data_IF_573995501799
#
_entry.id   IF_573995501799
#
_cell.length_a   1.000
_cell.length_b   1.000
_cell.length_c   1.000
_cell.angle_alpha   90.00
_cell.angle_beta   90.00
_cell.angle_gamma   90.00
#
_symmetry.space_group_name_H-M   'P 1'
#
loop_
_entity.id
_entity.type
_entity.pdbx_description
1 polymer ?
#
# COMPACT_ATOMS: atom_id res chain seq x y z
N UNK A 1 -24.59 -25.22 -7.19
CA UNK A 1 -23.39 -25.65 -6.51
C UNK A 1 -22.72 -25.08 -5.02
N UNK A 2 -22.76 -26.13 -4.09
CA UNK A 2 -22.56 -25.63 -2.59
C UNK A 2 -21.95 -24.58 -2.79
N UNK A 3 -22.96 -23.63 -1.93
CA UNK A 3 -22.04 -22.56 -0.72
C UNK A 3 -21.35 -22.99 0.20
N UNK A 4 -20.03 -23.59 -0.16
CA UNK A 4 -19.29 -24.05 0.89
C UNK A 4 -19.28 -22.50 2.26
N UNK A 5 -19.37 -22.57 3.52
CA UNK A 5 -19.21 -21.96 4.17
C UNK A 5 -17.92 -21.10 4.36
N UNK A 6 -17.76 -20.16 3.85
CA UNK A 6 -15.78 -19.65 3.74
C UNK A 6 -15.72 -19.18 5.48
N UNK A 7 -15.33 -20.54 6.19
CA UNK A 7 -14.88 -20.47 7.62
C UNK A 7 -14.43 -18.97 7.86
N UNK A 8 -14.46 -17.73 7.74
CA UNK A 8 -13.91 -16.31 8.17
C UNK A 8 -12.73 -16.17 9.64
N UNK A 9 -12.71 -17.24 10.72
CA UNK A 9 -12.66 -17.28 11.94
C UNK A 9 -11.50 -17.42 12.29
N UNK A 10 -10.38 -18.10 11.18
CA UNK A 10 -9.22 -18.71 11.33
C UNK A 10 -7.97 -17.84 10.90
N UNK A 11 -8.19 -16.73 10.21
CA UNK A 11 -6.91 -15.52 9.73
C UNK A 11 -6.48 -15.16 11.21
N UNK A 12 -5.88 -15.64 11.72
CA UNK A 12 -4.79 -14.78 12.97
C UNK A 12 -4.97 -13.78 12.50
N UNK A 13 -5.47 -12.37 13.57
CA UNK A 13 -5.79 -11.06 13.19
C UNK A 13 -4.15 -11.01 13.94
N UNK A 14 -3.44 -10.34 12.50
CA UNK A 14 -1.52 -9.82 12.69
C UNK A 14 -1.67 -9.42 14.56
N UNK A 15 -0.77 -8.98 14.67
CA UNK A 15 -0.23 -8.26 16.29
C UNK A 15 -0.94 -7.12 16.01
N UNK A 16 -1.12 -5.67 16.47
CA UNK A 16 -0.63 -4.44 16.49
C UNK A 16 0.38 -3.94 16.33
N UNK A 17 0.29 -2.87 15.34
CA UNK A 17 1.84 -2.53 15.33
C UNK A 17 2.17 -2.13 16.52
N UNK A 18 3.42 -2.31 16.62
CA UNK A 18 3.84 -1.49 17.72
C UNK A 18 3.91 -0.17 17.24
N UNK A 19 3.52 1.02 18.09
CA UNK A 19 4.00 2.46 18.12
C UNK A 19 4.85 3.35 18.34
N UNK A 20 5.81 2.46 18.74
CA UNK A 20 7.27 2.88 19.29
C UNK A 20 8.44 3.52 18.25
N UNK A 21 8.64 4.95 18.64
CA UNK A 21 9.17 5.90 18.14
C UNK A 21 9.69 6.39 18.24
N UNK A 22 11.31 6.86 18.73
CA UNK A 22 12.18 8.07 19.44
C UNK A 22 12.32 9.25 19.68
N UNK A 23 11.35 9.81 18.19
CA UNK A 23 10.78 11.20 18.22
C UNK A 23 9.83 11.43 18.54
N UNK A 24 8.68 10.67 18.47
CA UNK A 24 7.51 10.51 19.78
C UNK A 24 7.22 10.12 20.75
N UNK A 25 8.25 9.12 21.32
CA UNK A 25 8.22 9.22 23.22
C UNK A 25 9.03 10.20 23.63
N UNK A 26 9.48 10.89 22.79
CA UNK A 26 10.73 11.70 23.45
C UNK A 26 9.15 13.02 24.07
N UNK A 27 8.54 12.97 22.79
CA UNK A 27 7.25 14.30 22.60
C UNK A 27 6.21 13.76 24.17
N UNK A 28 6.32 12.33 24.21
CA UNK A 28 5.19 11.57 25.43
C UNK A 28 6.24 11.73 26.46
N UNK A 29 7.41 11.52 27.04
CA UNK A 29 8.31 12.16 27.57
C UNK A 29 8.01 13.32 28.58
N UNK A 30 8.16 14.42 27.52
CA UNK A 30 8.16 15.66 27.94
C UNK A 30 6.88 16.03 28.31
N UNK A 31 5.69 15.51 27.76
CA UNK A 31 4.37 15.72 28.31
C UNK A 31 3.98 15.06 29.21
N UNK A 32 4.73 13.66 29.91
CA UNK A 32 4.83 13.11 30.92
C UNK A 32 5.50 13.80 32.07
N UNK A 33 6.34 14.65 32.01
CA UNK A 33 7.41 15.31 32.47
C UNK A 33 6.82 16.93 32.85
N UNK A 34 5.20 17.17 32.08
CA UNK A 34 5.54 18.70 32.43
C UNK A 34 5.00 19.16 33.58
N UNK A 35 4.85 20.29 34.28
CA UNK A 35 4.76 20.46 35.86
C UNK A 35 3.37 21.18 35.25
N UNK A 36 2.43 20.75 35.37
CA UNK A 36 1.05 21.28 35.14
C UNK A 36 0.23 22.02 36.62
N UNK A 37 0.21 23.29 36.86
CA UNK A 37 -0.36 23.88 37.91
C UNK A 37 -2.06 23.73 37.69
N UNK A 38 -2.36 22.50 37.96
CA UNK A 38 -3.72 21.52 38.14
C UNK A 38 -4.54 22.39 39.30
N UNK A 39 -4.04 22.38 40.34
CA UNK A 39 -5.11 23.82 41.49
C UNK A 39 -4.88 25.10 40.55
N UNK A 40 -4.22 25.41 40.12
CA UNK A 40 -4.58 26.61 39.61
C UNK A 40 -5.54 26.64 38.73
N UNK A 41 -5.57 25.84 37.71
CA UNK A 41 -6.74 25.58 36.99
C UNK A 41 -7.86 25.81 37.52
N UNK A 42 -8.26 24.67 38.51
CA UNK A 42 -9.54 24.35 39.42
C UNK A 42 -9.80 25.79 39.74
N UNK A 43 -8.46 26.99 40.57
CA UNK A 43 -8.90 28.21 41.04
C UNK A 43 -9.59 29.30 40.03
N UNK A 44 -9.11 29.04 38.84
CA UNK A 44 -9.36 30.06 37.60
C UNK A 44 -11.15 29.43 37.29
N UNK A 45 -11.35 28.39 37.60
CA UNK A 45 -12.75 28.47 37.09
C UNK A 45 -12.52 27.00 35.99
N UNK A 46 -11.25 26.93 34.81
CA UNK A 46 -11.14 26.02 33.91
C UNK A 46 -11.50 24.60 34.14
N UNK A 47 -11.05 24.02 35.54
CA UNK A 47 -11.64 23.03 36.17
C UNK A 47 -12.49 22.84 37.25
N UNK A 48 -13.85 21.97 37.23
CA UNK A 48 -14.19 21.89 38.40
C UNK A 48 -13.19 21.49 39.60
N UNK A 49 -14.10 21.30 40.75
CA UNK A 49 -13.62 20.88 42.28
C UNK A 49 -13.46 19.16 41.36
N UNK A 50 -14.42 18.59 41.43
CA UNK A 50 -14.55 17.09 40.98
C UNK A 50 -13.25 16.47 39.71
N UNK A 51 -13.28 17.47 38.40
CA UNK A 51 -12.40 16.97 37.52
C UNK A 51 -11.29 17.24 38.21
N UNK A 52 -11.00 17.91 39.19
CA UNK A 52 -9.40 18.34 39.95
C UNK A 52 -9.06 16.84 40.69
N UNK A 53 -9.86 16.54 41.58
CA UNK A 53 -9.84 15.38 42.36
C UNK A 53 -9.52 14.44 41.68
N UNK A 54 -10.39 14.26 40.21
CA UNK A 54 -10.29 12.98 39.76
C UNK A 54 -8.64 13.10 38.87
N UNK A 55 -8.18 14.37 38.48
CA UNK A 55 -6.87 14.60 37.79
C UNK A 55 -5.47 14.13 39.00
N UNK A 56 -6.15 14.60 40.31
CA UNK A 56 -5.61 14.14 41.41
C UNK A 56 -5.09 12.57 41.70
N UNK A 57 -5.82 12.26 41.63
CA UNK A 57 -6.43 10.46 41.46
C UNK A 57 -5.13 9.74 41.00
N UNK A 58 -5.14 9.88 39.79
CA UNK A 58 -4.43 9.56 38.21
C UNK A 58 -2.95 10.15 38.43
N UNK A 59 -2.99 11.62 38.59
CA UNK A 59 -1.71 11.78 38.58
C UNK A 59 -0.07 11.54 39.28
N UNK A 60 0.89 11.32 38.66
CA UNK A 60 2.44 10.66 38.90
C UNK A 60 1.99 9.21 39.55
N UNK A 61 1.10 8.27 39.68
CA UNK A 61 0.41 6.91 39.59
C UNK A 61 1.28 6.35 38.59
N UNK A 62 1.70 5.00 38.89
CA UNK A 62 2.15 4.35 37.94
C UNK A 62 1.07 3.50 37.15
N UNK A 63 1.48 2.56 36.05
CA UNK A 63 0.71 2.08 35.22
C UNK A 63 -0.46 1.39 35.53
N UNK A 64 -0.25 0.60 36.21
CA UNK A 64 -1.14 -0.58 36.73
C UNK A 64 -1.99 -0.20 37.74
N UNK A 65 -1.49 1.26 38.38
CA UNK A 65 -3.05 1.99 39.66
C UNK A 65 -3.24 2.99 38.52
N UNK A 66 -3.37 3.41 37.97
CA UNK A 66 -3.61 4.37 36.81
C UNK A 66 -4.81 3.66 35.84
N UNK A 67 -4.47 2.78 35.58
CA UNK A 67 -5.46 1.39 34.79
C UNK A 67 -6.72 1.31 35.85
N UNK A 68 -6.52 1.29 37.35
CA UNK A 68 -7.98 0.63 38.15
C UNK A 68 -8.59 1.91 38.40
N UNK A 69 -8.08 2.96 38.46
CA UNK A 69 -9.01 4.15 38.99
C UNK A 69 -9.61 4.39 37.30
N UNK A 70 -8.93 4.06 36.17
CA UNK A 70 -9.63 4.24 34.76
C UNK A 70 -10.98 3.05 34.77
N UNK A 71 -10.47 2.22 35.46
CA UNK A 71 -11.51 0.76 35.29
C UNK A 71 -13.05 0.81 36.56
N UNK A 72 -12.25 1.69 37.48
CA UNK A 72 -13.27 1.61 38.59
C UNK A 72 -14.64 2.68 38.17
N UNK A 73 -14.47 3.89 37.45
CA UNK A 73 -15.33 4.27 36.94
C UNK A 73 -15.10 5.16 35.22
N UNK A 74 -15.21 4.14 34.33
CA UNK A 74 -15.06 4.50 33.03
C UNK A 74 -15.51 5.70 32.12
N UNK A 75 -16.78 5.62 32.57
CA UNK A 75 -17.72 7.14 32.19
C UNK A 75 -17.28 8.10 33.08
N UNK A 76 -16.64 8.02 33.70
CA UNK A 76 -16.18 9.14 34.46
C UNK A 76 -15.11 9.86 33.95
N UNK A 77 -14.02 8.85 33.80
CA UNK A 77 -13.09 9.22 33.51
C UNK A 77 -12.97 9.75 31.83
N UNK A 78 -14.01 8.85 31.46
CA UNK A 78 -14.33 9.39 29.69
C UNK A 78 -14.41 10.73 29.57
N UNK A 79 -15.54 10.86 30.75
CA UNK A 79 -15.82 12.55 30.50
C UNK A 79 -15.05 13.55 30.86
N UNK A 80 -13.71 13.13 31.96
CA UNK A 80 -13.04 13.75 32.06
C UNK A 80 -12.40 13.91 30.77
N UNK A 81 -11.81 13.16 30.03
CA UNK A 81 -10.70 13.37 29.21
C UNK A 81 -11.24 14.08 28.11
N UNK A 82 -12.76 13.82 27.89
CA UNK A 82 -13.03 14.30 26.73
C UNK A 82 -13.41 15.96 26.75
N UNK A 83 -13.43 16.37 27.93
CA UNK A 83 -13.62 17.80 28.73
C UNK A 83 -11.94 18.20 28.82
N UNK A 84 -10.89 17.82 29.00
CA UNK A 84 -9.79 17.98 29.13
C UNK A 84 -8.83 17.66 27.12
N UNK A 85 -10.07 17.66 26.38
CA UNK A 85 -9.68 17.86 25.32
C UNK A 85 -10.51 19.31 24.43
N UNK A 86 -11.33 19.26 25.04
CA UNK A 86 -11.89 20.30 24.86
C UNK A 86 -10.93 22.30 24.70
N UNK A 87 -10.22 21.67 26.19
CA UNK A 87 -9.29 23.05 26.67
C UNK A 87 -8.12 22.95 25.83
N UNK A 88 -8.42 23.66 24.50
CA UNK A 88 -7.66 23.80 23.44
C UNK A 88 -6.61 24.43 23.16
N UNK A 89 -6.75 25.69 24.50
CA UNK A 89 -5.88 26.75 24.71
C UNK A 89 -4.54 26.35 25.24
N UNK A 90 -4.44 25.39 26.22
CA UNK A 90 -3.71 24.96 26.71
C UNK A 90 -3.13 23.70 26.78
N UNK A 91 -1.80 23.81 25.57
CA UNK A 91 -1.16 22.66 25.34
C UNK A 91 -0.83 21.59 25.99
N UNK A 92 -0.44 22.17 27.65
CA UNK A 92 0.42 20.93 28.61
C UNK A 92 -0.92 20.01 28.69
N UNK A 93 -1.72 20.42 28.97
CA UNK A 93 -3.20 20.36 29.72
C UNK A 93 -3.47 19.14 28.46
N UNK A 94 -3.43 19.21 27.40
CA UNK A 94 -4.24 18.97 26.19
C UNK A 94 -3.15 17.49 25.64
N UNK A 95 -1.76 17.68 25.86
CA UNK A 95 -0.88 16.54 25.82
C UNK A 95 -0.26 15.91 26.75
N UNK A 96 -0.71 15.99 27.71
CA UNK A 96 -1.38 15.45 29.01
C UNK A 96 -2.40 14.59 29.22
N UNK A 97 -3.53 14.53 28.35
CA UNK A 97 -4.34 14.10 28.39
C UNK A 97 -4.63 12.84 26.76
N UNK A 98 -3.32 13.36 26.24
CA UNK A 98 -3.34 12.52 25.21
C UNK A 98 -2.54 11.20 25.49
N UNK A 99 -1.70 11.62 26.40
CA UNK A 99 -1.09 10.62 26.90
C UNK A 99 -1.47 9.77 27.49
N UNK A 100 -2.31 10.03 28.73
CA UNK A 100 -2.83 9.34 29.61
C UNK A 100 -3.82 8.54 28.83
N UNK A 101 -4.61 8.86 27.96
CA UNK A 101 -5.79 8.26 27.00
C UNK A 101 -4.64 7.37 26.29
N UNK A 102 -3.91 7.84 25.54
CA UNK A 102 -3.09 6.46 25.29
C UNK A 102 -2.65 5.35 26.22
N UNK A 103 -2.17 5.75 27.20
CA UNK A 103 -2.30 4.83 28.34
C UNK A 103 -3.16 3.77 28.35
N UNK A 104 -4.56 4.37 28.51
CA UNK A 104 -5.78 3.80 28.87
C UNK A 104 -5.60 3.02 27.55
N UNK A 105 -5.82 3.29 26.31
CA UNK A 105 -6.44 2.13 25.72
C UNK A 105 -5.40 1.30 25.30
N UNK A 106 -3.97 1.49 25.85
CA UNK A 106 -2.89 0.11 25.62
C UNK A 106 -3.39 -0.67 26.80
N UNK A 107 -4.25 -0.18 27.93
CA UNK A 107 -4.24 -1.32 29.07
C UNK A 107 -5.34 -1.72 29.77
N UNK A 108 -6.44 -1.05 29.18
CA UNK A 108 -7.85 -1.11 29.27
C UNK A 108 -8.79 -1.53 28.25
N UNK A 109 -9.64 -2.81 27.69
CA UNK A 109 -10.02 -2.97 26.41
C UNK A 109 -11.67 -2.23 27.12
N UNK A 110 -12.16 -2.37 28.40
CA UNK A 110 -13.34 -1.69 28.54
C UNK A 110 -13.03 -0.41 28.35
N UNK A 111 -12.34 0.30 29.56
CA UNK A 111 -12.16 1.68 28.67
C UNK A 111 -12.02 2.07 27.17
N UNK A 112 -11.69 1.45 26.08
CA UNK A 112 -11.47 1.60 24.86
C UNK A 112 -12.84 1.18 24.30
N UNK A 113 -13.34 0.07 24.51
CA UNK A 113 -14.98 0.12 23.87
C UNK A 113 -16.13 1.57 24.18
N UNK A 114 -14.91 1.92 25.61
CA UNK A 114 -16.74 2.78 26.05
C UNK A 114 -15.95 4.42 25.50
N UNK A 115 -14.98 4.59 25.47
CA UNK A 115 -14.38 5.75 25.62
C UNK A 115 -14.25 6.64 23.68
N UNK A 116 -14.20 5.17 22.72
CA UNK A 116 -13.80 5.40 21.09
C UNK A 116 -14.82 5.99 20.94
N UNK A 117 -16.52 5.17 20.76
CA UNK A 117 -17.47 5.76 20.27
C UNK A 117 -17.52 7.18 20.47
N UNK A 118 -17.62 8.11 22.14
CA UNK A 118 -17.47 9.14 22.27
C UNK A 118 -16.52 9.83 21.54
N UNK A 119 -15.46 9.18 21.55
CA UNK A 119 -14.38 10.50 21.07
C UNK A 119 -14.76 10.75 19.78
N UNK A 120 -15.28 9.83 18.90
CA UNK A 120 -15.61 10.21 17.77
C UNK A 120 -17.03 10.65 17.08
N UNK A 121 -18.00 11.21 18.34
CA UNK A 121 -19.13 12.13 18.37
C UNK A 121 -18.02 13.31 18.28
N UNK A 122 -17.56 13.29 19.55
CA UNK A 122 -17.10 14.66 19.86
C UNK A 122 -16.12 15.25 18.43
N UNK A 123 -15.11 14.30 17.89
CA UNK A 123 -14.64 14.52 16.57
C UNK A 123 -15.56 14.95 15.71
N UNK A 124 -16.50 14.73 15.27
CA UNK A 124 -17.66 14.98 14.61
C UNK A 124 -18.34 16.19 14.72
N UNK A 125 -18.36 16.60 15.74
CA UNK A 125 -18.70 17.83 16.36
C UNK A 125 -18.06 19.03 16.44
N UNK A 126 -16.71 18.84 16.44
CA UNK A 126 -15.76 19.65 16.59
C UNK A 126 -14.80 19.00 14.98
N UNK A 127 -15.14 19.35 13.96
CA UNK A 127 -14.43 18.92 12.75
C UNK A 127 -13.00 19.41 12.25
N UNK A 128 -12.80 21.07 13.34
CA UNK A 128 -11.72 21.77 12.87
C UNK A 128 -10.46 21.45 14.05
N UNK A 129 -10.86 20.14 14.65
CA UNK A 129 -10.39 20.23 16.37
C UNK A 129 -8.99 19.91 15.83
N UNK A 130 -8.33 18.61 14.65
CA UNK A 130 -7.68 18.68 14.57
C UNK A 130 -6.46 19.48 13.91
N UNK A 131 -7.19 20.64 13.12
CA UNK A 131 -5.96 21.58 12.76
C UNK A 131 -5.78 22.87 13.60
N UNK A 132 -6.54 22.74 14.83
CA UNK A 132 -6.28 23.65 15.24
C UNK A 132 -5.19 23.38 16.44
N UNK A 133 -4.76 21.62 16.38
CA UNK A 133 -3.69 21.40 17.42
C UNK A 133 -2.11 22.44 16.59
N UNK A 134 -1.68 21.81 17.67
CA UNK A 134 0.05 22.44 17.30
C UNK A 134 0.86 21.12 17.22
N UNK A 135 1.88 21.27 16.37
CA UNK A 135 2.90 19.90 16.25
C UNK A 135 2.97 18.76 17.05
N UNK A 136 3.36 19.05 18.36
CA UNK A 136 3.55 18.28 19.01
C UNK A 136 1.76 17.47 19.75
N UNK A 137 0.97 18.58 19.97
CA UNK A 137 -0.22 18.01 19.87
C UNK A 137 -1.29 16.96 18.66
N UNK A 138 -0.77 17.32 17.47
CA UNK A 138 -1.22 16.67 16.43
C UNK A 138 -0.36 15.27 16.64
N UNK A 139 1.20 15.72 16.65
CA UNK A 139 1.76 13.95 17.10
C UNK A 139 0.95 12.86 18.09
N UNK A 140 0.64 13.32 19.55
CA UNK A 140 0.00 12.73 20.39
C UNK A 140 -1.62 11.89 19.96
N UNK A 141 -2.18 13.20 19.51
CA UNK A 141 -3.35 13.39 18.36
C UNK A 141 -3.52 11.63 17.62
N UNK A 142 -2.47 12.10 16.80
CA UNK A 142 -2.23 10.90 15.79
C UNK A 142 -1.76 9.58 16.81
N UNK A 143 -1.26 9.81 17.49
CA UNK A 143 -0.95 7.93 18.53
C UNK A 143 -2.33 8.06 18.95
N UNK A 144 -2.79 8.25 19.98
CA UNK A 144 -4.52 8.37 20.10
C UNK A 144 -5.45 7.40 19.37
N UNK A 145 -5.77 8.20 17.85
CA UNK A 145 -6.74 8.33 17.07
C UNK A 145 -5.77 6.78 16.15
N UNK A 146 -4.58 6.59 16.01
CA UNK A 146 -4.52 5.16 15.55
C UNK A 146 -4.39 3.94 16.52
N UNK A 147 -4.68 4.71 17.73
CA UNK A 147 -4.69 3.15 19.02
C UNK A 147 -6.10 3.39 19.33
N UNK A 148 -7.23 4.07 18.86
CA UNK A 148 -8.89 4.23 19.08
C UNK A 148 -9.22 3.08 17.56
N UNK A 149 -8.00 3.56 16.35
CA UNK A 149 -8.85 2.60 15.28
C UNK A 149 -8.30 1.12 15.28
N UNK A 150 -7.64 0.56 16.80
CA UNK A 150 -7.51 -0.60 16.85
C UNK A 150 -8.61 -2.03 17.10
N UNK A 151 -9.79 -0.66 17.54
CA UNK A 151 -10.52 -1.82 17.99
C UNK A 151 -12.11 -1.30 17.59
N UNK A 152 -12.09 -0.01 16.98
CA UNK A 152 -13.45 0.03 16.18
C UNK A 152 -13.31 0.89 15.23
N UNK A 153 -14.15 0.65 14.29
CA UNK A 153 -13.78 1.51 12.89
C UNK A 153 -14.18 3.08 12.87
N UNK A 154 -13.60 4.16 12.33
CA UNK A 154 -13.73 5.08 12.41
C UNK A 154 -15.24 5.82 11.85
N UNK A 155 -15.73 5.92 13.01
CA UNK A 155 -17.73 6.38 12.72
C UNK A 155 -17.57 8.06 11.95
N UNK A 156 -16.19 9.00 11.81
CA UNK A 156 -16.62 10.28 11.23
C UNK A 156 -15.27 10.45 10.17
N UNK A 157 -15.76 10.06 8.80
CA UNK A 157 -15.24 10.47 7.91
C UNK A 157 -14.41 11.40 7.39
N UNK A 158 -14.54 13.03 8.06
CA UNK A 158 -14.02 13.53 7.35
C UNK A 158 -12.96 13.67 8.43
N UNK A 159 -12.97 13.08 9.40
CA UNK A 159 -11.58 13.50 10.20
C UNK A 159 -10.44 12.19 10.08
N UNK A 160 -11.41 10.71 9.46
CA UNK A 160 -10.54 9.78 8.63
C UNK A 160 -9.77 10.58 7.68
N UNK A 161 -10.60 11.13 6.92
CA UNK A 161 -9.53 12.25 5.64
C UNK A 161 -8.28 12.57 5.78
N UNK A 162 -8.70 13.73 7.07
CA UNK A 162 -7.99 14.71 7.80
C UNK A 162 -6.94 14.07 8.06
N UNK A 163 -7.03 12.78 8.66
CA UNK A 163 -5.66 11.98 9.33
C UNK A 163 -4.97 11.39 8.60
N UNK A 164 -5.49 10.63 7.61
CA UNK A 164 -4.62 10.28 6.21
C UNK A 164 -4.13 11.35 5.50
N UNK A 165 -4.73 12.57 5.28
CA UNK A 165 -4.00 13.48 4.50
C UNK A 165 -2.86 13.81 5.69
N UNK A 166 -2.41 13.71 6.61
CA UNK A 166 -1.41 14.20 7.44
C UNK A 166 -0.63 13.28 7.98
N UNK A 167 -0.89 12.30 7.61
CA UNK A 167 -0.26 10.90 7.66
C UNK A 167 0.70 10.62 6.46
N UNK A 168 -0.17 11.51 4.93
CA UNK A 168 0.65 11.34 3.90
C UNK A 168 1.91 12.29 3.75
N UNK A 169 1.53 13.49 4.70
CA UNK A 169 2.54 14.87 5.17
C UNK A 169 3.75 14.15 5.52
N UNK A 170 3.51 13.73 6.83
CA UNK A 170 4.56 13.33 7.27
C UNK A 170 5.34 12.35 6.37
N UNK A 171 5.31 11.19 5.68
CA UNK A 171 5.78 10.46 5.14
C UNK A 171 6.76 10.95 3.74
N UNK A 172 6.51 12.14 3.34
CA UNK A 172 7.40 12.98 2.65
C UNK A 172 8.35 13.68 3.39
N UNK A 173 8.36 13.81 4.89
CA UNK A 173 9.52 14.54 5.78
C UNK A 173 10.68 13.82 5.28
N UNK A 174 12.01 14.85 5.50
CA UNK A 174 13.20 14.23 5.60
C UNK A 174 13.35 13.63 6.36
N UNK A 175 12.19 13.63 7.98
CA UNK A 175 12.59 12.57 9.12
C UNK A 175 12.47 11.63 8.62
N UNK A 176 13.14 10.48 9.08
CA UNK A 176 12.98 9.76 9.58
C UNK A 176 11.78 8.46 10.18
N UNK A 177 12.27 9.49 11.30
CA UNK A 177 11.08 8.87 12.84
C UNK A 177 9.76 9.57 12.08
N UNK A 178 9.62 10.41 11.46
CA UNK A 178 8.25 10.88 10.92
C UNK A 178 7.56 10.29 10.31
N UNK A 179 7.99 9.48 8.99
CA UNK A 179 7.38 8.64 8.41
C UNK A 179 7.86 7.83 8.64
N UNK A 180 8.43 6.72 9.59
CA UNK A 180 8.27 5.77 10.15
C UNK A 180 6.76 5.96 11.08
N UNK A 181 6.98 6.60 11.76
CA UNK A 181 5.72 7.22 12.67
C UNK A 181 4.09 7.10 11.96
N UNK A 182 4.83 7.62 11.08
CA UNK A 182 3.13 7.94 9.87
C UNK A 182 2.96 6.53 9.40
N UNK A 183 3.84 5.12 8.69
CA UNK A 183 3.80 4.08 8.66
C UNK A 183 3.34 3.12 10.08
N UNK A 184 3.50 3.53 10.95
CA UNK A 184 2.96 2.66 11.88
C UNK A 184 1.68 2.67 12.45
N UNK A 185 1.16 4.51 12.27
CA UNK A 185 0.14 4.53 12.34
C UNK A 185 -1.17 3.97 11.80
N UNK A 186 -0.54 4.19 10.13
CA UNK A 186 -1.24 3.56 9.42
C UNK A 186 -1.62 1.92 9.87
N UNK A 187 -0.68 1.17 9.95
CA UNK A 187 -0.56 -0.48 10.06
C UNK A 187 -1.28 -0.32 10.89
N UNK A 188 -1.61 0.22 12.23
CA UNK A 188 -2.33 0.24 13.42
C UNK A 188 -3.58 0.28 12.62
N UNK A 189 -4.11 1.41 11.87
CA UNK A 189 -5.81 1.51 11.45
C UNK A 189 -6.04 0.54 10.69
N UNK A 190 -5.16 -0.31 9.96
CA UNK A 190 -5.30 -1.29 8.71
C UNK A 190 -5.45 -2.48 9.36
N UNK A 191 -5.59 -2.42 10.40
CA UNK A 191 -5.89 -3.80 11.21
C UNK A 191 -7.42 -4.24 10.81
N UNK A 192 -8.39 -3.36 10.80
CA UNK A 192 -9.80 -3.50 10.40
C UNK A 192 -9.89 -3.13 8.94
N UNK A 193 -10.72 -4.37 8.42
CA UNK A 193 -10.83 -4.44 7.22
C UNK A 193 -11.39 -3.19 6.66
N UNK A 194 -12.80 -2.36 7.20
CA UNK A 194 -13.43 -1.22 6.94
C UNK A 194 -12.30 -0.06 6.65
N UNK A 195 -11.35 -0.17 7.20
CA UNK A 195 -10.12 0.78 6.80
C UNK A 195 -9.29 0.54 5.80
N UNK A 196 -9.08 -0.85 5.51
CA UNK A 196 -8.33 -1.27 4.18
C UNK A 196 -8.98 -0.27 3.39
N UNK A 197 -10.29 -0.38 2.85
CA UNK A 197 -10.72 -0.22 1.68
C UNK A 197 -11.08 0.91 1.51
N UNK A 198 -10.99 2.13 2.66
CA UNK A 198 -11.14 3.35 3.06
C UNK A 198 -10.27 3.74 2.78
N UNK A 199 -8.67 3.39 3.32
CA UNK A 199 -7.44 3.88 2.59
C UNK A 199 -6.96 3.40 1.45
N UNK A 200 -7.50 2.45 0.88
CA UNK A 200 -7.58 1.89 -0.85
C UNK A 200 -8.04 3.02 -1.54
N UNK A 201 -9.41 3.50 -1.24
CA UNK A 201 -9.92 4.08 -2.26
C UNK A 201 -9.63 5.58 -2.28
N UNK A 202 -8.89 6.35 -0.79
CA UNK A 202 -8.43 7.74 -0.95
C UNK A 202 -6.73 7.85 -1.48
N UNK A 203 -6.34 6.49 -1.35
CA UNK A 203 -4.82 6.15 -2.04
C UNK A 203 -3.84 6.93 -2.06
N UNK A 204 -3.44 8.23 -1.09
CA UNK A 204 -2.77 8.95 -0.95
C UNK A 204 -1.44 8.85 -0.50
N UNK A 205 -2.21 7.63 0.98
CA UNK A 205 -1.32 6.70 1.77
C UNK A 205 -0.54 5.71 1.01
N UNK A 206 -0.99 4.94 0.19
CA UNK A 206 -0.13 3.80 -0.28
C UNK A 206 0.59 4.44 -1.31
N UNK A 207 0.32 5.56 -2.17
CA UNK A 207 1.18 6.28 -2.68
C UNK A 207 2.53 6.52 -2.34
N UNK A 208 2.13 7.25 -0.86
CA UNK A 208 3.41 7.28 -0.13
C UNK A 208 4.52 6.39 -0.01
N UNK A 209 3.74 5.31 0.40
CA UNK A 209 4.66 3.97 1.16
C UNK A 209 5.34 3.42 0.14
N UNK A 210 4.39 3.46 -1.13
CA UNK A 210 5.36 2.68 -2.64
C UNK A 210 6.23 3.54 -2.93
N UNK A 211 6.59 5.24 -2.57
CA UNK A 211 7.61 5.96 -2.78
C UNK A 211 8.30 5.88 -1.87
N UNK A 212 8.42 5.41 -0.24
CA UNK A 212 9.35 5.38 0.67
C UNK A 212 9.66 3.93 0.40
N UNK A 213 9.45 2.97 -0.05
CA UNK A 213 9.78 1.70 -0.52
C UNK A 213 11.08 1.93 -1.47
N UNK A 214 10.66 2.87 -2.08
CA UNK A 214 11.97 2.89 -3.87
C UNK A 214 13.00 3.76 -3.11
N UNK A 215 13.00 4.36 -2.10
CA UNK A 215 13.73 5.55 -1.73
C UNK A 215 14.24 5.63 -0.66
N UNK A 216 13.86 4.38 0.50
CA UNK A 216 13.90 4.91 1.52
C UNK A 216 15.33 3.02 1.91
N UNK A 217 16.75 2.84 2.11
CA UNK A 217 17.17 1.92 2.90
C UNK A 217 16.90 1.66 4.59
N UNK A 218 15.95 2.10 4.57
CA UNK A 218 16.03 2.23 6.67
C UNK A 218 15.15 0.56 6.51
N UNK A 219 15.69 0.04 7.47
CA UNK A 219 14.89 -1.44 7.44
C UNK A 219 13.76 -1.42 7.59
N UNK A 220 13.83 -0.38 9.14
CA UNK A 220 12.20 -0.37 9.95
C UNK A 220 11.60 0.46 8.82
N UNK A 221 11.67 1.03 8.41
CA UNK A 221 10.84 1.82 7.42
C UNK A 221 10.10 1.08 6.08
N UNK A 222 11.02 0.25 5.87
CA UNK A 222 10.58 -0.81 4.58
C UNK A 222 9.66 -1.52 5.52
N UNK A 223 10.06 -2.08 6.46
CA UNK A 223 9.02 -3.44 7.14
C UNK A 223 7.86 -2.73 7.33
N UNK A 224 7.69 -1.38 8.12
CA UNK A 224 6.36 -1.29 8.34
C UNK A 224 5.42 -0.64 6.96
N UNK A 225 6.37 -0.02 5.96
CA UNK A 225 5.83 0.24 4.65
C UNK A 225 5.38 -1.40 3.90
N UNK A 226 5.62 -1.83 3.60
CA UNK A 226 5.87 -3.34 3.89
C UNK A 226 4.36 -3.83 4.25
N UNK A 227 3.97 -3.62 5.77
CA UNK A 227 3.53 -4.33 6.75
C UNK A 227 1.83 -3.64 6.40
N UNK A 228 1.82 -2.50 5.98
CA UNK A 228 0.75 -2.02 5.60
C UNK A 228 0.16 -2.40 4.21
N UNK A 229 1.02 -2.78 2.62
CA UNK A 229 0.98 -3.30 2.20
C UNK A 229 0.20 -4.78 2.40
N UNK A 230 0.91 -5.82 3.27
CA UNK A 230 0.82 -6.80 3.67
C UNK A 230 -1.05 -7.01 4.17
N UNK A 231 -1.38 -6.07 4.88
CA UNK A 231 -2.48 -5.64 5.68
C UNK A 231 -3.63 -5.79 4.42
N UNK A 232 -2.74 -4.74 3.52
CA UNK A 232 -4.17 -4.51 2.35
C UNK A 232 -3.83 -5.47 1.26
N UNK A 233 -3.45 -6.33 1.02
CA UNK A 233 -3.23 -7.01 0.04
C UNK A 233 -4.30 -8.81 0.71
N UNK A 234 -4.80 -8.47 1.80
CA UNK A 234 -5.42 -9.63 2.18
C UNK A 234 -6.99 -9.58 1.63
N UNK A 235 -7.03 -8.18 1.49
CA UNK A 235 -8.90 -7.83 0.37
C UNK A 235 -8.36 -8.29 -1.11
N UNK A 236 -9.03 -9.07 -1.50
CA UNK A 236 -8.68 -9.48 -3.22
C UNK A 236 -8.77 -8.71 -4.19
N UNK A 237 -10.11 -7.61 -3.77
CA UNK A 237 -10.05 -6.04 -4.88
C UNK A 237 -8.91 -5.37 -4.74
N UNK A 238 -7.93 -5.28 -3.96
CA UNK A 238 -7.10 -4.67 -3.31
C UNK A 238 -5.83 -5.68 -4.00
N UNK A 239 -5.41 -6.83 -4.01
CA UNK A 239 -4.41 -7.37 -4.13
C UNK A 239 -4.79 -7.53 -5.90
N UNK A 240 -5.93 -7.64 -6.37
CA UNK A 240 -6.06 -7.77 -7.95
C UNK A 240 -5.40 -6.38 -8.70
N UNK A 241 -5.12 -5.01 -7.92
CA UNK A 241 -5.01 -4.07 -8.27
C UNK A 241 -3.53 -3.27 -7.96
N UNK A 242 -3.49 -3.45 -6.80
CA UNK A 242 -2.06 -3.07 -6.48
C UNK A 242 -0.97 -3.11 -6.73
N UNK A 243 -0.69 -3.44 -7.94
CA UNK A 243 0.76 -4.16 -8.70
C UNK A 243 0.62 -2.67 -9.28
N UNK A 244 -0.56 -2.82 -10.65
CA UNK A 244 -0.21 -1.69 -11.30
C UNK A 244 -0.17 -0.16 -11.20
N UNK A 245 -0.86 1.01 -9.86
CA UNK A 245 -0.20 2.26 -9.91
C UNK A 245 0.79 1.93 -9.28
N UNK A 246 1.78 1.59 -9.00
CA UNK A 246 3.24 1.14 -8.19
C UNK A 246 4.31 0.15 -8.89
N UNK A 247 3.98 -0.45 -9.58
CA UNK A 247 4.94 -1.39 -10.01
C UNK A 247 5.50 -1.97 -8.45
N UNK A 248 4.43 -2.68 -7.59
CA UNK A 248 5.08 -3.26 -6.27
C UNK A 248 5.49 -4.06 -6.04
N UNK A 249 5.55 -4.97 -7.47
CA UNK A 249 6.07 -6.33 -7.23
C UNK A 249 7.53 -6.16 -7.84
N UNK A 250 7.78 -5.24 -8.71
CA UNK A 250 9.29 -4.90 -9.19
C UNK A 250 10.00 -4.05 -7.85
N UNK A 251 9.11 -3.59 -7.55
CA UNK A 251 10.04 -3.19 -6.30
C UNK A 251 10.12 -3.87 -5.28
N UNK A 252 9.53 -4.38 -4.79
CA UNK A 252 9.56 -5.80 -3.52
C UNK A 252 10.98 -7.01 -4.36
N UNK A 253 10.94 -7.12 -5.67
CA UNK A 253 11.83 -7.85 -6.03
C UNK A 253 13.51 -6.81 -5.67
N UNK A 254 13.18 -5.30 -6.13
CA UNK A 254 14.68 -5.35 -5.86
C UNK A 254 15.19 -5.01 -4.38
N UNK A 255 13.97 -4.76 -3.45
CA UNK A 255 14.52 -4.90 -2.25
C UNK A 255 14.90 -6.08 -1.89
N UNK A 256 14.28 -7.29 -2.19
CA UNK A 256 14.98 -8.60 -2.06
C UNK A 256 15.91 -9.09 -2.21
N UNK A 257 16.70 -8.03 -3.56
CA UNK A 257 17.82 -9.02 -4.39
C UNK A 257 18.95 -8.22 -3.41
N UNK A 258 18.44 -7.00 -2.94
CA UNK A 258 19.17 -6.08 -2.00
C UNK A 258 19.25 -7.00 -0.71
N UNK A 259 20.65 -6.75 0.42
CA UNK A 259 20.93 -7.71 1.34
C UNK A 259 20.43 -7.01 2.47
N UNK A 260 18.89 -7.81 2.97
CA UNK A 260 17.86 -7.55 3.97
C UNK A 260 17.94 -7.41 5.39
N UNK A 261 17.13 -7.24 6.05
CA UNK A 261 16.48 -7.61 7.51
C UNK A 261 16.00 -9.23 7.08
N UNK A 262 16.32 -9.86 7.81
CA UNK A 262 14.86 -11.24 7.51
C UNK A 262 13.60 -10.77 7.95
N UNK A 263 12.99 -9.87 8.50
CA UNK A 263 11.94 -9.50 8.84
C UNK A 263 11.01 -8.42 7.40
N UNK A 264 12.18 -8.19 6.53
CA UNK A 264 11.56 -7.73 5.49
C UNK A 264 11.42 -8.37 4.23
N UNK A 265 12.32 -9.44 4.26
CA UNK A 265 12.24 -10.61 3.53
C UNK A 265 10.95 -11.09 4.01
N UNK A 266 10.43 -11.64 5.11
CA UNK A 266 9.47 -12.32 5.54
C UNK A 266 8.03 -11.45 5.08
N UNK A 267 8.18 -10.34 4.92
CA UNK A 267 6.76 -9.61 4.65
C UNK A 267 6.87 -9.54 2.85
N UNK A 268 7.78 -9.42 1.91
CA UNK A 268 7.45 -9.39 0.64
C UNK A 268 7.16 -10.90 0.35
N UNK A 269 7.57 -11.96 0.92
CA UNK A 269 7.31 -13.22 0.94
C UNK A 269 5.50 -13.44 0.78
N UNK A 270 5.59 -13.06 2.45
CA UNK A 270 3.68 -12.70 2.74
C UNK A 270 3.02 -12.16 1.62
N UNK A 271 3.67 -10.84 1.11
CA UNK A 271 2.42 -10.50 0.47
C UNK A 271 2.83 -11.01 -1.21
N UNK A 272 3.60 -11.58 -1.73
CA UNK A 272 4.04 -12.53 -2.94
C UNK A 272 2.58 -13.17 -2.74
N UNK A 273 2.96 -14.29 -1.68
CA UNK A 273 2.27 -15.11 -1.27
C UNK A 273 0.26 -14.58 -1.27
N UNK A 274 -0.02 -13.51 -0.38
CA UNK A 274 -1.12 -12.65 -0.84
C UNK A 274 -1.94 -12.58 -2.32
N UNK A 275 -0.63 -12.03 -3.12
CA UNK A 275 -0.81 -11.88 -4.20
C UNK A 275 -1.33 -12.94 -5.39
N UNK A 276 -1.04 -13.95 -4.58
CA UNK A 276 -0.71 -15.26 -5.31
C UNK A 276 -2.38 -15.98 -4.99
N UNK A 277 -2.82 -16.07 -3.54
CA UNK A 277 -3.86 -16.37 -3.39
C UNK A 277 -5.21 -15.72 -3.48
N UNK A 278 -4.99 -14.45 -3.75
CA UNK A 278 -6.26 -13.44 -3.54
C UNK A 278 -6.44 -13.40 -4.93
N UNK A 279 -5.36 -13.18 -5.82
CA UNK A 279 -5.56 -12.57 -7.05
C UNK A 279 -4.73 -13.35 -8.05
N UNK A 280 -4.72 -14.52 -8.37
CA UNK A 280 -3.72 -15.27 -9.14
C UNK A 280 -3.44 -14.95 -10.36
N UNK A 281 -4.93 -14.75 -11.21
CA UNK A 281 -4.89 -14.57 -12.58
C UNK A 281 -4.49 -12.99 -12.86
N UNK A 282 -4.05 -11.85 -12.01
CA UNK A 282 -4.03 -10.89 -12.04
C UNK A 282 -1.85 -10.77 -11.88
N UNK A 283 -1.69 -11.45 -11.13
CA UNK A 283 -0.12 -11.32 -10.37
C UNK A 283 0.54 -12.06 -10.73
N UNK A 284 0.11 -13.44 -10.92
CA UNK A 284 1.35 -14.71 -11.52
C UNK A 284 2.20 -14.17 -12.87
N UNK A 285 1.16 -13.53 -13.85
CA UNK A 285 2.30 -13.20 -14.91
C UNK A 285 3.06 -12.37 -14.90
N UNK A 286 2.42 -11.36 -13.94
CA UNK A 286 3.40 -10.29 -12.97
C UNK A 286 4.78 -10.82 -12.81
N UNK A 287 4.55 -11.37 -11.96
CA UNK A 287 5.39 -12.34 -10.73
C UNK A 287 6.66 -12.95 -11.31
N UNK A 288 5.79 -13.55 -12.59
CA UNK A 288 6.98 -14.74 -13.85
C UNK A 288 7.61 -13.25 -14.78
N UNK A 289 7.58 -12.28 -15.26
CA UNK A 289 8.02 -11.31 -15.69
C UNK A 289 9.00 -10.45 -14.96
N UNK A 290 8.76 -10.20 -13.83
CA UNK A 290 9.24 -9.07 -12.93
C UNK A 290 10.72 -10.66 -11.49
N UNK A 291 10.49 -11.92 -12.46
CA UNK A 291 11.81 -12.71 -12.09
C UNK A 291 11.42 -13.49 -10.57
N UNK A 292 10.47 -12.68 -10.29
CA UNK A 292 10.08 -13.54 -8.61
C UNK A 292 10.86 -14.96 -8.42
N UNK A 293 10.52 -15.98 -9.77
CA UNK A 293 10.81 -17.15 -9.24
C UNK A 293 12.53 -17.33 -8.76
N UNK A 294 13.16 -16.63 -9.81
CA UNK A 294 14.36 -16.45 -9.95
C UNK A 294 15.32 -16.04 -8.46
N UNK A 295 14.01 -14.91 -7.86
CA UNK A 295 14.58 -14.41 -6.40
C UNK A 295 14.68 -15.52 -5.56
N UNK A 296 13.63 -15.78 -5.82
CA UNK A 296 12.97 -16.67 -4.55
C UNK A 296 13.92 -17.93 -4.27
N UNK A 297 14.33 -18.62 -5.52
CA UNK A 297 15.10 -19.82 -5.65
C UNK A 297 16.67 -19.13 -5.28
N UNK A 298 17.06 -17.86 -5.61
CA UNK A 298 18.27 -17.61 -5.13
C UNK A 298 17.73 -17.50 -3.77
N UNK A 299 17.49 -16.56 -2.82
CA UNK A 299 17.27 -16.56 -1.58
C UNK A 299 16.89 -18.22 -0.98
N UNK A 300 16.34 -19.51 -1.68
CA UNK A 300 16.38 -20.63 -0.98
C UNK A 300 17.27 -20.96 -0.65
N UNK A 301 18.54 -20.81 -1.26
CA UNK A 301 20.02 -21.36 -1.39
C UNK A 301 20.47 -20.70 0.31
N UNK A 302 20.10 -20.10 0.58
CA UNK A 302 20.41 -19.44 1.93
C UNK A 302 19.75 -20.30 2.99
N UNK A 303 20.58 -20.33 4.42
CA UNK A 303 19.84 -20.95 5.23
C UNK A 303 19.03 -20.24 5.95
N UNK A 304 17.58 -20.57 6.38
CA UNK A 304 16.95 -19.63 7.18
C UNK A 304 16.59 -20.97 8.15
N UNK A 305 16.33 -20.25 9.30
CA UNK A 305 15.53 -20.86 10.55
C UNK A 305 13.96 -20.25 10.74
N UNK A 306 13.34 -19.05 10.12
CA UNK A 306 12.02 -19.04 10.03
C UNK A 306 11.19 -19.96 9.35
N UNK A 307 10.73 -20.72 9.84
CA UNK A 307 9.72 -21.73 9.13
C UNK A 307 8.98 -21.54 8.25
N UNK A 308 8.26 -20.22 8.59
CA UNK A 308 6.94 -19.38 7.66
C UNK A 308 7.63 -18.66 6.10
N UNK A 309 9.31 -18.33 6.01
CA UNK A 309 9.76 -17.80 5.43
C UNK A 309 10.10 -19.30 4.38
N UNK A 310 10.30 -20.24 5.09
CA UNK A 310 10.38 -21.65 4.10
C UNK A 310 9.12 -21.89 3.18
N UNK A 311 8.39 -21.91 4.01
CA UNK A 311 6.78 -22.01 3.87
C UNK A 311 6.49 -21.49 2.67
N UNK A 312 6.80 -20.17 2.80
CA UNK A 312 6.17 -19.08 1.53
C UNK A 312 7.02 -19.26 0.58
N UNK A 313 8.37 -19.69 0.36
CA UNK A 313 8.75 -19.79 -0.35
C UNK A 313 8.41 -21.32 -1.73
N UNK A 314 8.74 -21.86 -0.75
CA UNK A 314 7.78 -23.22 -1.26
C UNK A 314 6.57 -23.05 -1.84
N UNK A 315 5.35 -22.41 -1.05
CA UNK A 315 4.34 -21.83 -1.86
C UNK A 315 4.67 -21.00 -3.07
N UNK A 316 5.17 -20.45 -3.50
CA UNK A 316 5.30 -19.22 -4.20
C UNK A 316 5.94 -19.94 -5.75
N UNK A 317 6.71 -20.76 -5.78
CA UNK A 317 7.61 -21.68 -6.36
C UNK A 317 6.41 -22.65 -6.84
N UNK A 318 5.97 -23.43 -5.96
CA UNK A 318 5.15 -24.36 -6.42
C UNK A 318 4.09 -23.57 -7.40
N UNK A 319 3.15 -22.64 -6.89
CA UNK A 319 2.29 -22.13 -7.98
C UNK A 319 2.77 -21.48 -8.89
N UNK A 320 3.77 -20.56 -8.77
CA UNK A 320 4.52 -20.01 -10.30
C UNK A 320 4.83 -21.24 -11.46
N UNK A 321 5.54 -22.43 -10.67
CA UNK A 321 5.59 -23.45 -11.59
C UNK A 321 4.58 -24.58 -12.20
N UNK A 322 3.64 -24.31 -11.54
CA UNK A 322 2.49 -25.63 -11.93
C UNK A 322 1.58 -23.90 -12.85
N UNK A 323 1.66 -22.70 -12.69
CA UNK A 323 1.07 -21.81 -13.30
C UNK A 323 1.44 -21.71 -14.47
N UNK A 324 3.12 -21.83 -14.73
CA UNK A 324 3.29 -21.48 -16.15
C UNK A 324 3.68 -22.71 -16.73
N UNK A 325 3.06 -23.80 -16.51
CA UNK A 325 2.77 -25.21 -17.10
C UNK A 325 1.60 -24.81 -18.27
N UNK A 326 0.67 -24.14 -17.12
CA UNK A 326 -0.86 -23.89 -18.14
C UNK A 326 -1.26 -22.57 -18.97
N UNK A 327 0.12 -22.03 -18.48
CA UNK A 327 0.01 -20.15 -18.88
C UNK A 327 0.42 -20.51 -20.85
N UNK A 328 -0.83 -20.61 -21.69
CA UNK A 328 -0.63 -20.74 -23.17
C UNK A 328 0.54 -19.40 -23.54
N UNK A 329 1.43 -19.83 -24.64
CA UNK A 329 2.27 -18.45 -25.16
C UNK A 329 1.27 -16.86 -25.42
N UNK A 330 0.23 -17.40 -25.73
CA UNK A 330 -0.78 -16.22 -25.76
C UNK A 330 -0.88 -15.46 -24.77
N UNK A 331 -2.11 -16.49 -24.10
CA UNK A 331 -1.48 -15.60 -22.47
C UNK A 331 -0.96 -14.86 -22.27
N UNK A 332 0.10 -15.08 -22.07
CA UNK A 332 1.55 -14.30 -21.75
C UNK A 332 1.27 -13.49 -22.74
N UNK A 333 1.49 -13.33 -23.93
CA UNK A 333 1.31 -12.15 -24.91
C UNK A 333 0.35 -10.92 -24.46
N UNK A 334 -1.05 -11.58 -24.29
CA UNK A 334 -2.18 -10.68 -23.44
C UNK A 334 -2.12 -10.18 -22.50
N UNK A 335 -1.38 -10.57 -21.28
CA UNK A 335 -1.31 -9.94 -20.36
C UNK A 335 0.35 -8.82 -20.28
N UNK A 336 1.18 -9.48 -21.37
CA UNK A 336 2.86 -8.18 -21.40
C UNK A 336 1.61 -6.71 -21.95
N UNK A 337 0.97 -6.93 -23.30
CA UNK A 337 0.21 -5.99 -23.29
C UNK A 337 -0.62 -5.32 -22.33
N UNK A 338 -1.11 -6.20 -21.78
CA UNK A 338 -1.95 -5.38 -21.04
C UNK A 338 -1.60 -4.43 -19.93
N UNK A 339 -0.51 -4.62 -19.34
CA UNK A 339 0.43 -4.77 -18.09
C UNK A 339 1.15 -3.32 -19.17
N UNK A 340 1.18 -3.22 -19.84
CA UNK A 340 1.98 -2.18 -21.00
C UNK A 340 3.63 -2.10 -20.36
N UNK A 341 3.94 -2.99 -20.02
CA UNK A 341 5.58 -3.42 -19.75
C UNK A 341 5.66 -4.95 -20.44
N UNK A 342 6.52 -4.05 -21.67
CA UNK A 342 6.63 -5.40 -23.11
C UNK A 342 7.84 -5.56 -22.86
N UNK A 343 8.65 -6.62 -23.54
CA UNK A 343 9.75 -6.97 -22.71
C UNK A 343 10.37 -8.48 -23.98
N UNK A 344 11.34 -8.40 -24.33
CA UNK A 344 11.74 -9.42 -25.54
C UNK A 344 11.34 -10.80 -24.82
N UNK A 345 9.99 -11.43 -25.29
CA UNK A 345 9.83 -12.90 -25.25
C UNK A 345 9.44 -13.77 -26.03
N UNK A 346 9.71 -15.18 -25.90
CA UNK A 346 9.39 -16.05 -27.54
C UNK A 346 8.02 -15.42 -28.07
N UNK A 347 7.32 -14.97 -27.33
CA UNK A 347 5.81 -14.74 -28.17
C UNK A 347 5.91 -13.53 -28.67
N UNK A 348 7.16 -13.01 -28.80
CA UNK A 348 7.09 -11.43 -29.17
C UNK A 348 7.95 -11.74 -30.76
N UNK A 349 8.86 -12.92 -30.65
CA UNK A 349 9.50 -13.51 -31.81
C UNK A 349 9.26 -14.77 -32.80
N UNK A 350 8.89 -15.53 -32.29
CA UNK A 350 7.89 -16.61 -32.75
C UNK A 350 6.92 -16.44 -34.18
N UNK A 351 7.80 -16.97 -35.04
CA UNK A 351 6.98 -16.82 -36.14
C UNK A 351 5.79 -17.37 -36.23
N UNK A 352 5.80 -18.73 -35.63
CA UNK A 352 4.94 -19.84 -35.32
C UNK A 352 3.81 -19.45 -34.43
N UNK A 353 3.79 -18.52 -33.61
CA UNK A 353 3.56 -18.00 -32.22
C UNK A 353 2.50 -17.10 -33.03
N UNK A 354 3.22 -16.02 -34.13
CA UNK A 354 2.12 -15.12 -34.89
C UNK A 354 1.24 -15.49 -36.11
N UNK A 355 1.83 -17.27 -36.64
CA UNK A 355 0.91 -17.74 -37.46
C UNK A 355 -0.58 -17.96 -36.58
N UNK A 356 -0.23 -18.91 -35.66
CA UNK A 356 -1.47 -19.48 -34.64
C UNK A 356 -2.05 -18.22 -34.17
N UNK A 357 -1.56 -17.15 -33.39
CA UNK A 357 -2.57 -16.26 -32.60
C UNK A 357 -2.76 -14.66 -33.29
N UNK A 358 -2.51 -14.21 -33.82
CA UNK A 358 -2.14 -13.12 -35.02
C UNK A 358 -3.90 -12.86 -35.12
N UNK A 359 -4.90 -13.64 -35.47
CA UNK A 359 -6.03 -13.21 -35.75
C UNK A 359 -6.97 -12.70 -34.03
N UNK A 360 -6.61 -13.33 -33.12
CA UNK A 360 -6.97 -13.58 -31.94
C UNK A 360 -6.72 -11.78 -31.19
N UNK A 361 -5.27 -10.65 -32.15
CA UNK A 361 -5.75 -9.52 -31.60
C UNK A 361 -6.53 -8.65 -32.05
N UNK A 362 -7.24 -9.34 -33.22
CA UNK A 362 -8.70 -8.21 -33.51
C UNK A 362 -10.18 -8.85 -32.66
N UNK A 363 -9.84 -9.45 -31.19
CA UNK A 363 -10.98 -9.73 -30.77
C UNK A 363 -11.49 -8.85 -29.50
N UNK A 364 -12.03 -8.62 -29.19
CA UNK A 364 -12.65 -7.87 -28.42
C UNK A 364 -12.81 -5.98 -29.00
N UNK A 365 -13.35 -6.24 -29.89
CA UNK A 365 -13.10 -4.75 -30.45
C UNK A 365 -11.34 -4.27 -30.84
N UNK A 366 -10.32 -5.51 -31.20
CA UNK A 366 -9.42 -4.58 -31.22
C UNK A 366 -8.64 -4.57 -29.71
N UNK A 367 -8.88 -4.35 -28.70
CA UNK A 367 -8.50 -3.82 -27.68
C UNK A 367 -7.53 -4.26 -27.26
N UNK A 368 -6.43 -5.60 -27.55
CA UNK A 368 -5.16 -5.40 -27.58
C UNK A 368 -4.17 -5.00 -28.48
N UNK A 369 -5.00 -4.59 -29.24
CA UNK A 369 -4.15 -3.95 -30.61
C UNK A 369 -4.05 -2.59 -30.48
N UNK A 370 -5.52 -1.77 -29.75
CA UNK A 370 -5.48 -0.49 -29.40
C UNK A 370 -4.79 -0.16 -27.97
N UNK A 371 -4.25 -1.32 -27.34
CA UNK A 371 -3.71 -1.33 -26.30
C UNK A 371 -1.60 -1.01 -26.93
N UNK A 372 -1.74 -1.65 -27.71
CA UNK A 372 -0.26 -1.64 -28.66
C UNK A 372 0.09 -0.07 -28.72
N UNK A 373 -1.16 0.59 -29.80
CA UNK A 373 -1.17 1.77 -30.44
C UNK A 373 -1.17 2.73 -29.33
N UNK A 374 -1.50 2.61 -27.92
CA UNK A 374 -1.95 3.87 -27.09
C UNK A 374 -0.37 3.31 -27.09
N UNK A 375 0.20 2.25 -26.23
CA UNK A 375 1.72 1.90 -26.32
C UNK A 375 3.03 3.00 -26.78
N UNK A 376 2.79 3.06 -28.60
CA UNK A 376 3.57 3.94 -29.43
C UNK A 376 3.26 5.46 -29.19
N UNK A 377 1.91 5.73 -28.27
CA UNK A 377 1.68 7.10 -28.27
C UNK A 377 2.37 7.53 -27.00
N UNK A 378 2.78 6.69 -26.36
CA UNK A 378 3.44 7.04 -24.70
C UNK A 378 4.72 6.64 -25.10
N UNK A 379 5.56 7.62 -24.59
CA UNK A 379 7.08 7.68 -24.73
C UNK A 379 7.94 7.78 -23.01
N UNK A 380 7.63 6.01 -22.62
CA UNK A 380 8.15 5.94 -21.52
C UNK A 380 9.39 4.80 -21.41
N UNK A 381 9.14 3.85 -22.27
CA UNK A 381 10.00 2.97 -22.09
C UNK A 381 10.37 2.34 -23.39
N UNK A 382 11.81 2.75 -23.97
CA UNK A 382 12.30 2.26 -25.01
C UNK A 382 12.06 1.00 -25.65
N UNK A 383 12.27 -0.25 -24.63
CA UNK A 383 12.15 -1.00 -24.90
C UNK A 383 10.86 -1.52 -25.03
N UNK A 384 10.00 -1.63 -24.55
CA UNK A 384 8.84 -1.45 -25.05
C UNK A 384 7.93 -1.37 -25.79
N UNK A 385 8.44 0.48 -26.30
CA UNK A 385 7.96 0.77 -27.61
C UNK A 385 8.78 0.04 -28.92
N UNK A 386 9.89 -0.48 -28.19
CA UNK A 386 10.91 -1.53 -29.51
C UNK A 386 9.91 -2.71 -30.44
N UNK A 387 9.52 -3.38 -28.49
CA UNK A 387 8.67 -4.52 -28.80
C UNK A 387 7.06 -3.96 -29.58
N UNK A 388 6.59 -2.88 -29.29
CA UNK A 388 5.55 -2.69 -29.93
C UNK A 388 5.65 -2.31 -30.72
N UNK A 389 6.84 -1.63 -31.67
CA UNK A 389 6.85 -1.28 -33.23
C UNK A 389 6.78 -2.94 -34.19
N UNK A 390 8.34 -3.61 -33.62
CA UNK A 390 8.57 -5.10 -34.10
C UNK A 390 6.81 -5.83 -33.84
N UNK A 391 6.04 -5.80 -33.01
CA UNK A 391 4.64 -6.89 -32.75
C UNK A 391 3.75 -6.07 -34.31
N UNK A 392 3.42 -4.83 -33.98
CA UNK A 392 3.03 -4.04 -35.08
C UNK A 392 3.31 -4.53 -36.54
N UNK A 393 4.63 -4.78 -36.93
CA UNK A 393 5.39 -5.17 -37.64
C UNK A 393 5.01 -6.68 -38.17
N UNK A 394 5.03 -7.46 -37.08
CA UNK A 394 4.37 -8.77 -37.30
C UNK A 394 2.75 -9.08 -38.01
N UNK A 395 2.29 -8.66 -36.79
CA UNK A 395 0.65 -8.20 -36.93
C UNK A 395 0.32 -7.88 -38.60
N UNK A 396 1.19 -6.96 -39.23
CA UNK A 396 1.54 -6.84 -40.71
C UNK A 396 1.18 -7.72 -41.63
N UNK A 397 2.69 -8.33 -41.43
CA UNK A 397 3.16 -9.88 -42.01
C UNK A 397 1.84 -11.08 -41.69
N UNK A 398 1.64 -10.86 -40.30
CA UNK A 398 1.21 -12.36 -40.51
C UNK A 398 -0.53 -12.61 -40.70
N UNK A 399 -1.10 -11.07 -40.68
CA UNK A 399 -2.79 -10.41 -41.34
C UNK A 399 -2.62 -10.01 -42.66
N UNK A 400 -3.76 -10.33 -42.95
CA UNK A 400 -3.35 -10.24 -44.87
C UNK A 400 -4.09 -8.78 -44.61
N UNK A 401 -5.37 -8.41 -43.67
CA UNK A 401 -5.90 -7.10 -43.76
C UNK A 401 -4.95 -5.93 -42.74
N UNK A 402 -3.44 -6.45 -42.29
CA UNK A 402 -3.16 -5.89 -40.92
C UNK A 402 -2.93 -4.49 -41.37
N UNK A 403 -2.12 -3.98 -42.76
CA UNK A 403 -2.29 -2.53 -43.59
C UNK A 403 -3.03 -1.58 -43.05
N UNK A 404 -4.45 -2.01 -43.92
CA UNK A 404 -5.34 -1.64 -43.58
C UNK A 404 -6.03 -1.26 -42.35
N UNK A 405 -5.92 -2.14 -41.29
CA UNK A 405 -6.35 -1.63 -39.36
C UNK A 405 -5.13 -0.16 -39.28
N UNK A 406 -4.07 -0.68 -39.92
CA UNK A 406 -2.96 0.41 -38.96
C UNK A 406 -2.82 1.84 -39.46
N UNK A 407 -3.67 1.54 -40.83
CA UNK A 407 -3.94 2.90 -41.78
C UNK A 407 -5.14 3.51 -41.15
N UNK A 408 -6.20 3.00 -40.79
CA UNK A 408 -7.29 3.12 -40.35
C UNK A 408 -7.07 4.00 -38.83
N UNK A 409 -6.16 3.29 -38.17
CA UNK A 409 -5.86 3.73 -36.40
C UNK A 409 -5.12 4.57 -36.50
N UNK A 410 -4.43 5.32 -38.30
CA UNK A 410 -3.04 6.52 -38.11
C UNK A 410 -2.19 6.13 -37.51
N UNK A 411 -1.51 4.81 -37.43
CA UNK A 411 -0.48 4.03 -37.40
C UNK A 411 0.36 4.30 -37.68
N UNK A 412 0.58 4.18 -39.34
CA UNK A 412 1.41 4.50 -40.49
C UNK A 412 2.10 5.75 -40.13
N UNK A 413 1.89 7.06 -39.69
CA UNK A 413 2.52 8.55 -39.38
C UNK A 413 2.99 8.69 -38.10
N UNK A 414 2.79 7.78 -37.09
CA UNK A 414 3.27 7.10 -35.79
C UNK A 414 4.14 6.71 -36.18
N UNK A 415 4.36 5.10 -36.65
CA UNK A 415 5.58 4.61 -36.69
C UNK A 415 6.65 4.89 -37.27
N UNK A 416 6.12 6.12 -38.44
CA UNK A 416 7.06 6.87 -39.77
C UNK A 416 8.27 7.74 -38.59
N UNK A 417 7.53 8.28 -37.58
CA UNK A 417 7.93 9.14 -36.38
C UNK A 417 9.02 8.87 -35.53
N UNK A 418 8.71 7.40 -35.45
CA UNK A 418 9.76 6.98 -34.34
C UNK A 418 10.97 6.17 -35.15
N UNK A 419 11.30 6.40 -36.66
CA UNK A 419 12.17 5.73 -37.27
C UNK A 419 13.91 7.21 -37.21
N UNK A 420 13.24 7.88 -36.41
CA UNK A 420 13.56 8.97 -35.57
C UNK A 420 14.12 9.29 -33.90
N UNK A 421 13.49 8.02 -33.39
CA UNK A 421 13.69 8.57 -32.01
C UNK A 421 15.08 8.60 -31.61
N UNK A 422 15.61 8.88 -30.15
CA UNK A 422 16.80 8.69 -29.54
C UNK A 422 17.71 7.43 -29.65
N UNK A 423 16.77 6.47 -29.18
CA UNK A 423 16.84 5.21 -28.77
C UNK A 423 17.29 4.45 -30.12
N UNK A 424 18.40 3.55 -30.15
CA UNK A 424 18.46 2.82 -31.83
C UNK A 424 17.66 1.71 -31.69
N UNK A 425 17.49 0.63 -30.84
CA UNK A 425 16.53 0.10 -31.06
C UNK A 425 14.81 0.15 -31.10
N UNK A 426 14.57 1.07 -30.64
CA UNK A 426 13.34 1.29 -31.47
C UNK A 426 13.19 2.38 -32.68
N UNK A 427 14.34 2.86 -33.45
CA UNK A 427 14.56 2.91 -34.62
C UNK A 427 14.77 1.98 -35.58
N UNK A 428 15.38 0.85 -35.03
CA UNK A 428 15.64 -0.30 -35.80
C UNK A 428 14.62 -0.83 -35.90
N UNK A 429 13.35 -0.91 -34.99
CA UNK A 429 12.06 -1.75 -35.19
C UNK A 429 11.19 -0.83 -35.91
N UNK A 430 11.24 0.38 -35.88
CA UNK A 430 10.28 1.43 -36.73
C UNK A 430 10.43 1.35 -38.10
N UNK A 431 11.93 1.21 -38.42
CA UNK A 431 12.22 1.33 -39.84
C UNK A 431 11.70 -0.33 -40.50
N UNK A 432 12.30 -1.26 -40.00
CA UNK A 432 11.95 -2.73 -40.17
C UNK A 432 10.18 -2.48 -40.44
N UNK A 433 9.07 -2.05 -39.29
CA UNK A 433 7.74 -2.02 -39.33
C UNK A 433 7.52 -1.05 -41.08
N UNK A 434 8.45 -0.23 -40.78
CA UNK A 434 7.71 0.55 -42.23
C UNK A 434 8.26 -0.48 -43.14
N UNK A 435 9.32 -0.65 -43.54
CA UNK A 435 9.45 -1.37 -44.86
C UNK A 435 8.19 -2.30 -45.25
N UNK A 436 8.00 -2.98 -44.01
CA UNK A 436 6.90 -4.23 -44.31
C UNK A 436 5.14 -3.39 -45.09
N UNK A 437 5.25 -2.25 -43.79
CA UNK A 437 4.09 -1.47 -44.66
C UNK A 437 4.18 -0.91 -45.63
N UNK A 438 5.39 -1.17 -46.32
CA UNK A 438 5.49 -0.34 -47.48
C UNK A 438 5.56 -1.60 -48.62
N UNK A 439 6.16 -2.54 -48.50
CA UNK A 439 6.10 -3.69 -49.41
C UNK A 439 4.89 -4.02 -49.72
N UNK A 440 4.42 -4.01 -50.89
CA UNK A 440 3.30 -4.61 -51.22
C UNK A 440 3.27 -6.05 -51.48
N UNK A 441 2.26 -7.02 -50.99
CA UNK A 441 1.99 -8.04 -50.25
C UNK A 441 1.96 -8.81 -52.50
N UNK A 442 3.08 -9.55 -52.77
CA UNK A 442 2.73 -10.03 -53.60
C UNK A 442 1.22 -11.24 -53.36
N UNK A 443 0.19 -11.18 -54.32
CA UNK A 443 -0.90 -12.16 -53.83
C UNK A 443 -0.38 -13.39 -54.96
N UNK A 444 0.06 -14.44 -54.73
CA UNK A 444 0.10 -15.53 -55.87
C UNK A 444 -0.59 -16.34 -55.06
#
# INVERSE_FOLDING_TARGET
>A
MASDDINFENVASPPPAALDNPKIDRVVDNARSAAIPWHGYQRSGILTESEYELISDVVGKSIDVYKRFVESDVKLYTNLFLKLFSITTNPDILHYAFVKVADALLNSKDFSLFFIPLLFKFLKENESYFDNLGDDGKLLFARVFALANLYVACSCPKMFTVFLEYLSKLMISSDNCLCLFAAQCLASMLSLKAHRYAVWAEGSCPSRLAELLRTSSDSQLQYYSLFCFWLLTFESPIAKEVNKPFDLVNVMVQIARSDTKIKVYRLILAIFSNLLQKAPNENIFTMLLENVDKVVKVLQRRKWADEEILGYMEYILSTLEVSSQHLSTFDIYKSEIKSGQLQWSPSHRSEQFWMENVTKLNSDNCSLLKKLFQKLQTNDNSTSLAVACHDLGAYITYYPKGKSVLVKYGMKQRIMELMSHPDPEVRFEALNTVQRLMTEVWNN
#
